data_IF_834141313237
#
_entry.id   IF_834141313237
#
_cell.length_a   1.000
_cell.length_b   1.000
_cell.length_c   1.000
_cell.angle_alpha   90.00
_cell.angle_beta   90.00
_cell.angle_gamma   90.00
#
_symmetry.space_group_name_H-M   'P 1'
#
loop_
_entity.id
_entity.type
_entity.pdbx_description
1 polymer ?
#
# COMPACT_ATOMS: atom_id res chain seq x y z
N UNK A 1 -5.58 -8.52 -17.77
CA UNK A 1 -6.27 -9.08 -16.16
C UNK A 1 -5.36 -9.17 -15.08
N UNK A 2 -5.49 -8.80 -14.02
CA UNK A 2 -4.48 -8.90 -13.17
C UNK A 2 -4.92 -9.89 -12.42
N UNK A 3 -4.05 -10.87 -11.85
CA UNK A 3 -4.02 -12.17 -10.73
C UNK A 3 -3.78 -10.99 -9.56
N UNK A 4 -4.78 -11.08 -8.75
CA UNK A 4 -4.64 -11.18 -6.73
C UNK A 4 -3.35 -12.45 -6.45
N UNK A 5 -3.04 -12.08 -5.50
CA UNK A 5 -2.51 -13.09 -4.31
C UNK A 5 -3.79 -14.36 -4.31
N UNK A 6 -5.04 -14.14 -4.04
CA UNK A 6 -5.91 -15.33 -3.45
C UNK A 6 -6.40 -15.65 -5.36
N UNK A 7 -5.67 -15.59 -6.10
CA UNK A 7 -5.91 -16.04 -7.71
C UNK A 7 -6.99 -15.81 -8.28
N UNK A 8 -7.82 -14.59 -7.85
CA UNK A 8 -8.60 -14.24 -8.71
C UNK A 8 -8.22 -12.99 -9.53
N UNK A 9 -9.12 -13.21 -10.70
CA UNK A 9 -8.37 -12.74 -12.16
C UNK A 9 -9.96 -11.40 -11.87
N UNK A 10 -9.06 -9.95 -11.90
CA UNK A 10 -9.97 -8.82 -12.63
C UNK A 10 -9.42 -7.98 -13.43
N UNK A 11 -10.55 -7.52 -14.15
CA UNK A 11 -9.66 -6.54 -15.11
C UNK A 11 -8.80 -5.73 -14.74
N UNK A 12 -8.14 -4.88 -15.60
CA UNK A 12 -6.86 -4.16 -15.16
C UNK A 12 -7.96 -2.73 -16.16
N UNK A 13 -8.12 -1.80 -15.91
CA UNK A 13 -8.49 -0.79 -15.99
C UNK A 13 -7.81 0.26 -16.48
N UNK A 14 -6.49 0.25 -16.27
CA UNK A 14 -5.22 1.24 -16.69
C UNK A 14 -4.46 1.15 -15.74
N UNK A 15 -3.65 2.44 -16.07
CA UNK A 15 -2.54 3.09 -14.69
C UNK A 15 -3.33 4.82 -14.98
N UNK A 16 -2.15 5.14 -13.75
CA UNK A 16 -2.03 6.15 -13.03
C UNK A 16 -0.62 6.27 -12.44
N UNK A 17 -0.19 7.42 -12.86
CA UNK A 17 0.36 8.58 -11.95
C UNK A 17 -0.32 9.34 -10.80
N UNK A 18 0.33 8.39 -9.52
CA UNK A 18 0.05 9.43 -8.06
C UNK A 18 1.03 9.50 -7.22
N UNK A 19 0.94 10.73 -6.40
CA UNK A 19 1.56 11.23 -5.11
C UNK A 19 1.00 10.04 -3.79
N UNK A 20 2.12 9.31 -3.58
CA UNK A 20 1.33 8.41 -2.00
C UNK A 20 2.42 9.07 -1.22
N UNK A 21 1.84 9.76 -0.32
CA UNK A 21 2.36 9.95 1.06
C UNK A 21 2.62 8.50 2.59
N UNK A 22 3.72 8.46 2.46
CA UNK A 22 4.04 7.63 3.94
C UNK A 22 4.87 8.26 5.00
N UNK A 23 3.98 8.71 6.01
CA UNK A 23 4.94 9.41 7.30
C UNK A 23 5.17 10.68 6.70
N UNK A 24 6.56 11.53 6.55
CA UNK A 24 6.76 12.87 5.82
C UNK A 24 7.10 12.50 4.60
N UNK A 25 7.49 11.38 4.23
CA UNK A 25 7.62 11.20 2.60
C UNK A 25 7.12 10.92 1.73
N UNK A 26 6.73 11.82 0.32
CA UNK A 26 6.19 12.17 -0.66
C UNK A 26 6.43 10.99 -1.87
N UNK A 27 6.24 10.10 -2.55
CA UNK A 27 6.73 9.63 -3.61
C UNK A 27 5.48 9.81 -5.00
N UNK A 28 5.77 9.84 -5.98
CA UNK A 28 5.23 9.82 -7.32
C UNK A 28 5.59 8.36 -8.09
N UNK A 29 4.48 7.90 -7.77
CA UNK A 29 4.79 5.99 -8.34
C UNK A 29 3.50 5.95 -9.51
N UNK A 30 3.43 5.10 -10.63
CA UNK A 30 2.80 4.51 -11.28
C UNK A 30 1.90 3.43 -10.71
N UNK A 31 0.33 3.48 -10.51
CA UNK A 31 -0.27 3.10 -10.03
C UNK A 31 -1.40 1.93 -11.04
N UNK A 32 -1.47 0.89 -10.44
CA UNK A 32 -2.81 -0.02 -11.67
C UNK A 32 -3.98 0.52 -11.02
N UNK A 33 -4.92 0.33 -11.99
CA UNK A 33 -6.35 0.55 -11.59
C UNK A 33 -6.84 -0.60 -11.53
N UNK A 34 -8.06 -1.11 -10.64
CA UNK A 34 -8.67 -2.02 -11.02
C UNK A 34 -9.39 -1.84 -10.13
N UNK A 35 -10.66 -2.60 -10.48
CA UNK A 35 -11.79 -2.38 -8.98
C UNK A 35 -11.76 -3.48 -8.22
N UNK A 36 -11.27 -2.90 -7.44
CA UNK A 36 -10.85 -3.81 -5.83
C UNK A 36 -11.92 -3.32 -4.53
N UNK A 37 -11.33 -4.62 -3.82
CA UNK A 37 -12.46 -4.08 -2.45
C UNK A 37 -11.86 -3.37 -1.83
N UNK A 38 -10.50 -3.26 -1.42
CA UNK A 38 -9.87 -2.32 -0.84
C UNK A 38 -9.36 -1.15 -1.35
N UNK A 39 -9.14 -0.18 -0.87
CA UNK A 39 -8.55 1.31 -1.33
C UNK A 39 -7.60 1.46 -2.31
N UNK A 40 -6.80 0.53 -2.01
CA UNK A 40 -5.31 0.84 -2.73
C UNK A 40 -4.41 -1.27 -2.09
N UNK A 41 -3.69 -1.69 -2.88
CA UNK A 41 -2.33 -2.11 -2.61
C UNK A 41 -1.34 -1.76 -2.58
N UNK A 42 -0.23 -1.45 -1.97
CA UNK A 42 0.80 -1.21 -1.61
C UNK A 42 1.97 -2.81 -2.84
N UNK A 43 2.45 -2.44 -3.80
CA UNK A 43 3.27 -3.55 -4.56
C UNK A 43 4.81 -3.63 -3.95
N UNK A 44 5.42 -4.85 -4.01
CA UNK A 44 6.44 -5.21 -3.88
C UNK A 44 7.83 -4.29 -4.50
N UNK A 45 6.84 -4.13 -6.25
CA UNK A 45 7.74 -2.95 -6.80
C UNK A 45 8.15 -1.43 -5.68
N UNK A 46 6.92 -1.21 -5.64
CA UNK A 46 7.25 0.03 -4.97
C UNK A 46 8.21 0.06 -3.79
N UNK A 47 7.94 -1.67 -2.47
CA UNK A 47 8.75 -1.23 -2.12
C UNK A 47 10.22 -1.06 -1.79
N UNK A 48 10.33 -2.27 -3.40
CA UNK A 48 12.00 -2.33 -4.17
C UNK A 48 12.42 -0.79 -4.32
N UNK A 49 11.30 0.15 -5.26
CA UNK A 49 11.93 1.38 -5.73
C UNK A 49 11.92 2.41 -4.64
N UNK A 50 11.46 2.42 -3.52
CA UNK A 50 11.47 3.52 -2.79
C UNK A 50 12.50 2.86 -1.48
N UNK A 51 13.14 1.56 -1.27
CA UNK A 51 13.46 0.77 -0.67
C UNK A 51 13.21 1.20 0.80
N UNK A 52 11.69 0.62 0.87
CA UNK A 52 10.55 0.56 2.14
C UNK A 52 10.56 -0.74 2.76
N UNK A 53 11.10 -1.42 3.58
CA UNK A 53 11.19 -2.28 4.43
C UNK A 53 9.74 -2.54 5.58
N UNK A 54 8.91 -3.74 5.11
CA UNK A 54 8.13 -4.16 6.15
C UNK A 54 8.47 -4.57 6.64
N UNK A 55 8.48 -4.38 8.05
CA UNK A 55 9.07 -4.49 9.87
C UNK A 55 7.80 -5.50 9.94
N UNK A 56 7.22 -6.15 9.99
CA UNK A 56 6.23 -6.89 10.24
C UNK A 56 5.54 -7.53 11.61
N UNK A 57 7.07 -8.36 12.12
CA UNK A 57 6.94 -8.50 13.21
C UNK A 57 7.28 -7.20 14.81
N UNK A 58 7.24 -6.14 13.95
CA UNK A 58 7.21 -4.46 14.86
C UNK A 58 5.83 -3.76 14.78
N UNK A 59 5.05 -4.12 13.17
CA UNK A 59 3.71 -3.74 12.82
C UNK A 59 4.63 -2.45 12.45
N UNK A 60 5.49 -1.96 11.54
CA UNK A 60 5.47 -0.87 10.81
C UNK A 60 6.30 -0.78 9.20
N UNK A 61 6.14 0.38 8.12
CA UNK A 61 7.05 0.01 7.79
C UNK A 61 8.23 1.19 7.19
N UNK A 62 9.66 0.31 7.48
CA UNK A 62 10.40 1.59 7.44
C UNK A 62 10.58 2.24 6.08
N UNK A 63 10.49 3.37 6.21
CA UNK A 63 10.47 4.12 5.17
C UNK A 63 12.09 5.37 4.91
N UNK A 64 13.31 4.97 4.49
CA UNK A 64 14.21 5.96 5.15
C UNK A 64 14.83 6.36 6.05
N UNK A 65 14.72 5.38 6.72
CA UNK A 65 14.89 5.26 8.56
C UNK A 65 13.76 5.97 9.49
N UNK A 66 12.62 6.55 8.90
CA UNK A 66 11.70 6.66 9.27
C UNK A 66 10.59 5.42 9.91
N UNK A 67 10.28 5.06 10.79
CA UNK A 67 9.48 4.15 11.11
C UNK A 67 7.32 4.59 11.00
N UNK A 68 7.14 4.02 9.95
CA UNK A 68 5.63 4.42 9.96
C UNK A 68 4.98 3.16 10.33
N UNK A 69 4.02 3.69 11.40
CA UNK A 69 3.09 2.48 11.84
C UNK A 69 2.44 2.10 11.06
N UNK A 70 1.77 0.62 10.76
CA UNK A 70 0.58 0.24 10.12
C UNK A 70 0.10 -0.43 10.58
N UNK A 71 -1.17 -0.03 10.92
CA UNK A 71 -2.20 -0.22 11.51
C UNK A 71 -3.13 -1.65 11.35
N UNK A 72 -3.42 -2.75 11.81
CA UNK A 72 -3.70 -4.09 11.41
C UNK A 72 -5.45 -3.94 11.45
N UNK A 73 -6.03 -5.11 10.71
CA UNK A 73 -7.63 -4.53 10.68
C UNK A 73 -8.39 -4.56 12.03
N UNK A 74 -8.01 -5.05 13.04
CA UNK A 74 -7.98 -5.08 14.13
C UNK A 74 -8.18 -3.54 14.76
N UNK A 75 -7.21 -2.47 14.30
CA UNK A 75 -6.67 -1.49 14.91
C UNK A 75 -8.15 -0.33 14.47
N UNK A 76 -9.00 -1.00 13.56
CA UNK A 76 -10.05 0.23 13.19
C UNK A 76 -10.93 0.81 14.22
N UNK A 77 -10.72 1.72 15.15
CA UNK A 77 -10.82 3.02 15.85
C UNK A 77 -12.51 2.60 15.36
N UNK A 78 -13.22 2.51 16.56
CA UNK A 78 -14.52 2.82 16.45
C UNK A 78 -14.94 4.06 16.69
N UNK A 79 -15.29 5.03 15.53
CA UNK A 79 -15.42 6.71 15.76
C UNK A 79 -16.83 6.79 16.70
N UNK A 80 -16.28 7.31 17.61
CA UNK A 80 -17.17 7.82 18.53
C UNK A 80 -17.61 8.94 18.19
N UNK A 81 -18.92 8.80 17.61
CA UNK A 81 -19.46 10.01 17.56
C UNK A 81 -20.43 10.95 18.63
#
# INVERSE_FOLDING_TARGET
MLLTVTGESQPFDGKAELEIMLGTHTFTHEVLLADIQQDGILGIDFLKKYKCDPIISKGYLNVKGEKVPCYMKSDEKKTVL
#
